data_IF_303641945764
#
_entry.id   IF_303641945764
#
_cell.length_a   1.000
_cell.length_b   1.000
_cell.length_c   1.000
_cell.angle_alpha   90.00
_cell.angle_beta   90.00
_cell.angle_gamma   90.00
#
_symmetry.space_group_name_H-M   'P 1'
#
loop_
_entity.id
_entity.type
_entity.pdbx_description
1 polymer ?
#
# COMPACT_ATOMS: atom_id res chain seq x y z
N UNK A 1 16.06 -24.84 6.05
CA UNK A 1 15.64 -25.10 5.13
C UNK A 1 15.22 -24.02 3.83
N UNK A 2 15.51 -23.94 2.96
CA UNK A 2 14.74 -22.86 1.82
C UNK A 2 13.49 -23.43 2.04
N UNK A 3 12.24 -22.11 1.81
CA UNK A 3 11.47 -22.59 1.41
C UNK A 3 11.28 -23.31 -0.37
N UNK A 4 10.19 -24.37 -0.75
CA UNK A 4 9.60 -24.98 -1.93
C UNK A 4 9.49 -23.72 -3.20
N UNK A 5 9.88 -24.00 -4.33
CA UNK A 5 9.59 -23.06 -5.56
C UNK A 5 8.55 -23.30 -5.54
N UNK A 6 7.83 -22.11 -6.44
CA UNK A 6 6.57 -21.76 -7.19
C UNK A 6 6.07 -22.74 -8.66
N UNK A 7 4.68 -23.39 -8.00
CA UNK A 7 4.09 -23.82 -9.56
C UNK A 7 3.71 -22.48 -10.00
N UNK A 8 3.69 -22.29 -11.08
CA UNK A 8 3.47 -21.43 -12.41
C UNK A 8 2.09 -22.16 -12.95
N UNK A 9 1.34 -21.21 -12.92
CA UNK A 9 0.22 -21.94 -14.00
C UNK A 9 -0.32 -20.01 -14.26
N UNK A 10 -0.99 -19.85 -15.70
CA UNK A 10 -1.12 -18.69 -16.57
C UNK A 10 -2.29 -19.08 -16.69
N UNK A 11 -3.53 -18.19 -16.27
CA UNK A 11 -4.80 -18.13 -16.84
C UNK A 11 -5.41 -16.50 -17.63
N UNK A 12 -4.76 -16.55 -18.27
CA UNK A 12 -5.74 -15.30 -19.50
C UNK A 12 -7.23 -15.00 -19.27
N UNK A 13 -7.56 -14.26 -18.55
CA UNK A 13 -8.88 -14.09 -18.65
C UNK A 13 -8.96 -12.36 -19.40
N UNK A 14 -9.70 -12.58 -20.80
CA UNK A 14 -9.82 -11.54 -21.87
C UNK A 14 -11.38 -11.21 -21.30
N UNK A 15 -11.36 -9.39 -21.22
CA UNK A 15 -12.54 -9.12 -20.78
C UNK A 15 -13.00 -8.71 -22.41
N UNK A 16 -14.25 -8.39 -22.46
CA UNK A 16 -14.83 -7.82 -23.99
C UNK A 16 -15.21 -6.80 -23.91
N UNK A 17 -14.43 -6.24 -25.24
CA UNK A 17 -14.40 -4.24 -25.44
C UNK A 17 -16.08 -4.03 -25.68
N UNK A 18 -16.57 -2.60 -24.51
CA UNK A 18 -17.63 -2.03 -24.63
C UNK A 18 -17.66 -1.32 -25.96
N UNK A 19 -18.32 -1.12 -26.71
CA UNK A 19 -18.21 -0.34 -28.05
C UNK A 19 -19.02 1.22 -28.06
N UNK A 20 -18.43 2.06 -28.10
CA UNK A 20 -19.25 3.53 -27.95
C UNK A 20 -20.58 3.41 -28.78
N UNK A 21 -21.76 4.05 -28.34
CA UNK A 21 -22.82 4.40 -28.88
C UNK A 21 -23.03 5.99 -29.31
N UNK A 22 -22.74 6.42 -30.73
CA UNK A 22 -22.84 7.55 -31.38
C UNK A 22 -23.83 8.50 -30.80
N UNK A 23 -23.98 9.71 -30.57
CA UNK A 23 -25.08 10.65 -30.26
C UNK A 23 -24.63 11.92 -30.82
N UNK A 24 -25.00 12.24 -32.27
CA UNK A 24 -25.57 13.22 -32.81
C UNK A 24 -26.65 13.89 -32.48
N UNK A 25 -26.56 15.08 -32.03
CA UNK A 25 -27.33 16.10 -32.02
C UNK A 25 -26.90 17.83 -32.02
N UNK A 26 -27.19 18.34 -33.20
CA UNK A 26 -26.90 20.09 -33.68
C UNK A 26 -28.30 20.44 -32.63
N UNK A 27 -27.58 21.72 -31.63
CA UNK A 27 -28.36 22.80 -32.52
C UNK A 27 -27.64 23.64 -31.06
N UNK A 28 -27.24 24.79 -31.64
CA UNK A 28 -26.82 26.51 -31.39
C UNK A 28 -28.24 27.60 -31.86
N UNK A 29 -28.57 28.26 -31.01
CA UNK A 29 -27.46 29.31 -30.40
C UNK A 29 -28.59 30.33 -29.08
N UNK A 30 -28.19 30.73 -28.01
CA UNK A 30 -28.71 31.39 -27.31
C UNK A 30 -27.45 32.34 -26.15
N UNK A 31 -27.14 33.64 -27.06
CA UNK A 31 -26.12 34.78 -26.01
C UNK A 31 -26.93 35.36 -24.56
N UNK A 32 -26.53 34.68 -23.67
CA UNK A 32 -26.60 35.10 -21.91
C UNK A 32 -25.09 35.84 -21.77
N UNK A 33 -25.40 36.78 -20.92
CA UNK A 33 -23.92 37.73 -20.46
C UNK A 33 -23.92 37.40 -19.19
N UNK A 34 -22.91 36.25 -18.49
CA UNK A 34 -22.95 36.05 -16.93
C UNK A 34 -21.56 36.15 -16.92
N UNK A 35 -21.22 37.18 -16.01
CA UNK A 35 -20.12 37.99 -15.16
C UNK A 35 -19.12 36.63 -14.92
N UNK A 36 -17.79 36.74 -15.34
CA UNK A 36 -17.14 35.73 -14.63
C UNK A 36 -16.97 35.91 -13.20
N UNK A 37 -17.28 34.82 -12.68
CA UNK A 37 -17.16 34.27 -11.24
C UNK A 37 -15.54 33.71 -11.51
N UNK A 38 -14.48 34.40 -11.49
CA UNK A 38 -13.22 34.07 -10.73
C UNK A 38 -12.99 33.07 -10.06
N UNK A 39 -12.40 31.87 -10.00
CA UNK A 39 -12.99 30.52 -9.02
C UNK A 39 -11.73 31.09 -7.61
N UNK A 40 -12.05 31.82 -6.61
CA UNK A 40 -11.42 31.55 -5.26
C UNK A 40 -10.98 29.96 -5.02
N UNK A 41 -9.77 30.00 -5.73
CA UNK A 41 -8.49 28.80 -4.94
C UNK A 41 -8.93 29.16 -3.59
N UNK A 42 -10.11 28.16 -2.86
CA UNK A 42 -10.25 28.31 -1.30
C UNK A 42 -8.62 27.38 -0.88
N UNK A 43 -7.98 28.06 -0.48
CA UNK A 43 -6.78 27.43 0.57
C UNK A 43 -7.33 26.02 0.69
N UNK A 44 -6.80 24.68 0.72
CA UNK A 44 -7.04 23.55 1.44
C UNK A 44 -7.07 23.70 2.84
N UNK A 45 -7.94 23.21 3.57
CA UNK A 45 -8.11 23.48 4.87
C UNK A 45 -7.02 22.82 5.90
N UNK A 46 -6.49 23.58 6.43
CA UNK A 46 -5.32 23.38 7.15
C UNK A 46 -5.46 21.98 8.42
N UNK A 47 -6.69 21.14 8.18
CA UNK A 47 -7.36 19.55 8.40
C UNK A 47 -6.44 18.63 8.18
N UNK A 48 -5.77 18.82 6.36
CA UNK A 48 -5.22 17.75 5.73
C UNK A 48 -3.78 17.40 6.83
N UNK A 49 -3.35 17.82 7.42
CA UNK A 49 -2.18 17.03 8.02
C UNK A 49 -2.83 16.28 9.93
N UNK A 50 -3.81 17.01 9.89
CA UNK A 50 -4.84 15.83 10.75
C UNK A 50 -5.32 15.17 10.62
N UNK A 51 -5.72 14.86 9.26
CA UNK A 51 -6.54 13.99 9.11
C UNK A 51 -5.88 12.92 8.21
N UNK A 52 -4.91 12.82 8.05
CA UNK A 52 -3.67 12.13 7.64
C UNK A 52 -3.50 11.49 8.94
N UNK A 53 -2.64 12.40 9.64
CA UNK A 53 -2.29 11.88 10.78
C UNK A 53 -3.57 10.80 12.07
N UNK A 54 -4.82 10.99 11.73
CA UNK A 54 -5.71 10.10 12.28
C UNK A 54 -5.45 8.92 11.48
N UNK A 55 -5.30 9.00 9.64
CA UNK A 55 -5.71 7.93 8.72
C UNK A 55 -3.94 7.04 9.14
N UNK A 56 -3.33 7.61 9.72
CA UNK A 56 -1.84 6.76 10.16
C UNK A 56 -2.41 5.77 10.92
N UNK A 57 -2.45 6.66 12.08
CA UNK A 57 -3.08 5.98 13.27
C UNK A 57 -4.15 4.67 12.99
N UNK A 58 -4.99 5.28 12.39
CA UNK A 58 -6.02 4.08 12.14
C UNK A 58 -5.30 2.55 11.57
N UNK A 59 -4.43 2.68 10.45
CA UNK A 59 -3.52 1.98 9.76
C UNK A 59 -2.65 1.13 10.93
N UNK A 60 -2.57 1.89 11.46
CA UNK A 60 -1.69 1.08 12.52
C UNK A 60 -1.93 0.39 13.59
N UNK A 61 -3.00 0.49 14.13
CA UNK A 61 -3.68 0.45 15.25
C UNK A 61 -4.64 -1.38 14.62
N UNK A 62 -4.62 -1.31 13.36
CA UNK A 62 -5.35 -2.06 12.21
C UNK A 62 -4.16 -3.49 12.29
N UNK A 63 -3.25 -2.64 12.14
CA UNK A 63 -1.93 -3.51 11.96
C UNK A 63 -2.06 -4.65 13.21
N UNK A 64 -1.72 -3.84 14.05
CA UNK A 64 -1.60 -4.08 15.65
C UNK A 64 -2.58 -5.42 16.38
N UNK A 65 -3.88 -5.36 15.39
CA UNK A 65 -5.01 -5.80 15.76
C UNK A 65 -4.61 -7.77 15.34
N UNK A 66 -3.63 -7.84 14.04
CA UNK A 66 -3.56 -8.56 13.42
C UNK A 66 -1.98 -9.53 14.29
N UNK A 67 -1.28 -9.11 15.07
CA UNK A 67 -0.02 -9.52 15.89
C UNK A 67 -0.24 -11.12 16.24
N UNK A 68 0.36 -11.76 16.03
CA UNK A 68 0.36 -13.73 16.14
C UNK A 68 -0.35 -14.48 15.03
N UNK A 69 -1.02 -13.76 13.86
CA UNK A 69 -1.82 -14.53 12.68
C UNK A 69 -0.87 -15.19 11.65
N UNK A 70 -1.02 -16.44 11.66
CA UNK A 70 0.14 -17.15 11.34
C UNK A 70 0.59 -17.05 9.64
N UNK A 71 1.89 -17.09 9.09
CA UNK A 71 1.88 -16.91 7.81
C UNK A 71 1.80 -18.28 7.11
N UNK A 72 1.17 -17.72 5.67
CA UNK A 72 0.83 -18.39 4.78
C UNK A 72 1.05 -18.01 2.93
N UNK A 73 1.61 -18.82 2.53
CA UNK A 73 2.12 -17.93 0.94
C UNK A 73 0.81 -18.01 0.68
N UNK A 74 0.29 -16.77 0.17
CA UNK A 74 -0.64 -16.55 -0.72
C UNK A 74 -1.66 -16.08 0.27
N UNK A 75 -1.50 -15.99 1.34
CA UNK A 75 -3.17 -15.86 2.73
C UNK A 75 -2.94 -14.27 2.40
N UNK A 76 -4.16 -14.00 2.39
CA UNK A 76 -4.95 -12.62 2.06
C UNK A 76 -5.77 -12.81 3.43
N UNK A 77 -6.11 -13.18 4.41
CA UNK A 77 -7.30 -12.98 5.29
C UNK A 77 -6.66 -13.65 6.57
N UNK A 78 -7.51 -12.90 7.91
CA UNK A 78 -7.06 -12.32 9.05
C UNK A 78 -6.43 -14.31 9.82
N UNK A 79 -7.26 -15.30 9.20
CA UNK A 79 -6.54 -17.01 9.21
C UNK A 79 -5.60 -17.06 8.94
N UNK A 80 -4.98 -16.56 8.05
CA UNK A 80 -3.59 -16.52 7.27
C UNK A 80 -3.20 -15.32 6.58
N UNK A 81 -1.70 -14.94 6.41
CA UNK A 81 -1.28 -13.57 5.95
C UNK A 81 -0.15 -14.33 4.93
N UNK A 82 0.22 -13.61 4.05
CA UNK A 82 1.68 -13.35 3.69
C UNK A 82 2.11 -12.15 3.44
N UNK A 83 3.26 -11.64 3.24
CA UNK A 83 3.69 -10.56 3.97
C UNK A 83 2.76 -8.98 2.98
N UNK A 84 2.36 -8.99 1.48
CA UNK A 84 2.07 -8.23 0.87
C UNK A 84 0.66 -8.31 0.76
N UNK A 85 -0.11 -9.76 1.01
CA UNK A 85 -1.40 -10.01 1.60
C UNK A 85 -1.94 -9.49 3.32
N UNK A 86 -0.82 -9.18 4.38
CA UNK A 86 -1.04 -8.95 5.33
C UNK A 86 -1.26 -7.55 4.82
N UNK A 87 -0.64 -6.73 4.38
CA UNK A 87 -0.49 -5.16 4.17
C UNK A 87 -2.09 -4.73 3.42
N UNK A 88 -2.08 -5.70 2.18
CA UNK A 88 -3.46 -5.20 1.58
C UNK A 88 -4.23 -5.28 2.26
N UNK A 89 -4.84 -6.02 3.09
CA UNK A 89 -6.00 -6.00 3.90
C UNK A 89 -6.02 -5.32 5.17
N UNK A 90 -4.64 -4.35 5.72
CA UNK A 90 -4.59 -4.09 6.50
C UNK A 90 -4.88 -2.40 5.89
N UNK A 91 -4.42 -1.82 4.98
CA UNK A 91 -4.69 -0.69 4.29
C UNK A 91 -6.48 -1.09 3.47
N UNK A 92 -6.54 -2.20 3.03
CA UNK A 92 -8.03 -1.93 2.37
C UNK A 92 -9.24 -1.56 4.03
N UNK A 93 -9.32 -2.18 5.19
CA UNK A 93 -9.75 -1.86 6.27
C UNK A 93 -9.47 -0.28 6.15
N UNK A 94 -8.82 0.29 6.04
CA UNK A 94 -8.71 1.86 6.24
C UNK A 94 -8.98 2.19 4.93
N UNK A 95 -10.08 1.79 3.82
CA UNK A 95 -10.13 2.41 2.92
C UNK A 95 -9.20 2.71 1.85
N UNK A 96 -8.50 2.11 1.55
CA UNK A 96 -6.98 2.41 0.90
C UNK A 96 -6.77 0.91 -0.05
N UNK A 97 -6.44 0.62 -1.32
CA UNK A 97 -6.05 -0.15 -2.23
C UNK A 97 -4.96 -0.36 -2.38
N UNK A 98 -4.23 -1.67 -1.70
CA UNK A 98 -2.69 -2.21 -2.47
C UNK A 98 -2.83 -2.95 -3.24
N UNK A 99 -1.75 -3.22 -4.14
CA UNK A 99 -1.20 -4.16 -5.13
C UNK A 99 -1.13 -5.47 -4.01
N UNK A 100 -1.46 -6.49 -4.71
CA UNK A 100 -1.53 -7.95 -4.61
C UNK A 100 0.39 -8.43 -4.17
N UNK A 101 1.36 -7.83 -4.71
CA UNK A 101 2.63 -8.13 -4.74
C UNK A 101 3.48 -7.20 -4.27
N UNK A 102 4.39 -7.43 -3.36
CA UNK A 102 5.33 -6.53 -2.64
C UNK A 102 6.44 -5.90 -3.98
N UNK A 103 6.52 -6.38 -4.83
CA UNK A 103 7.18 -5.61 -6.22
C UNK A 103 6.05 -4.42 -6.53
N UNK A 104 4.83 -4.70 -6.97
CA UNK A 104 3.82 -3.62 -6.85
C UNK A 104 3.34 -3.06 -6.17
N UNK A 105 3.32 -2.94 -4.64
CA UNK A 105 3.50 -2.15 -3.75
C UNK A 105 4.70 -1.09 -3.59
N UNK A 106 6.10 -1.91 -3.51
CA UNK A 106 7.14 -0.81 -4.03
C UNK A 106 7.11 0.02 -5.06
N UNK A 107 6.05 -0.10 -6.49
CA UNK A 107 5.75 0.67 -7.25
C UNK A 107 5.32 2.19 -6.56
N UNK A 108 4.48 2.07 -5.53
CA UNK A 108 3.72 3.08 -5.47
C UNK A 108 3.97 3.86 -4.52
N UNK A 109 3.78 5.33 -4.34
CA UNK A 109 3.87 6.47 -3.82
C UNK A 109 5.41 6.72 -3.60
N UNK A 110 6.07 7.74 -2.80
CA UNK A 110 7.31 8.85 -2.86
C UNK A 110 8.28 7.76 -2.37
N UNK A 111 9.30 7.74 -2.99
CA UNK A 111 10.41 6.91 -2.25
C UNK A 111 11.04 7.29 -0.78
N UNK A 112 10.87 6.89 0.11
CA UNK A 112 11.66 7.56 1.37
C UNK A 112 13.18 7.16 1.73
N UNK A 113 14.00 7.66 1.74
CA UNK A 113 15.69 7.32 2.89
C UNK A 113 15.04 6.71 4.25
N UNK A 114 15.96 5.83 4.51
CA UNK A 114 15.81 4.88 6.20
C UNK A 114 15.80 6.44 7.25
N UNK A 115 16.53 7.47 6.71
CA UNK A 115 16.23 8.68 8.14
C UNK A 115 15.00 9.37 7.95
N UNK A 116 14.37 9.20 6.64
CA UNK A 116 13.15 10.04 6.46
C UNK A 116 12.01 9.03 6.50
N UNK A 117 11.71 8.04 7.37
CA UNK A 117 10.88 7.27 7.69
C UNK A 117 9.71 7.60 8.45
N UNK A 118 8.61 7.86 7.96
CA UNK A 118 7.63 8.15 9.10
C UNK A 118 6.49 7.19 9.81
N UNK A 119 5.47 6.90 10.70
CA UNK A 119 4.96 6.03 10.97
C UNK A 119 3.86 5.69 9.65
N UNK A 120 3.93 4.71 9.70
CA UNK A 120 2.62 4.12 8.11
C UNK A 120 3.32 4.19 7.03
N UNK A 121 4.62 4.70 6.76
CA UNK A 121 5.57 3.80 5.38
C UNK A 121 5.60 2.72 5.40
N UNK A 122 5.47 2.25 3.84
CA UNK A 122 6.12 0.73 3.62
C UNK A 122 7.81 0.87 3.61
N UNK A 123 8.00 -0.07 4.34
CA UNK A 123 9.21 -0.61 4.30
C UNK A 123 10.08 -2.15 3.68
N UNK A 124 10.81 -2.34 2.45
CA UNK A 124 10.23 -3.24 2.02
C UNK A 124 12.32 -3.83 1.75
N UNK A 125 12.03 -5.56 1.35
CA UNK A 125 13.85 -6.12 1.71
C UNK A 125 13.53 -6.65 0.52
N UNK A 126 14.56 -7.63 0.12
CA UNK A 126 15.03 -8.19 -0.70
C UNK A 126 15.83 -9.49 0.33
N UNK A 127 14.61 -10.44 0.39
CA UNK A 127 14.93 -11.50 0.87
C UNK A 127 14.96 -12.62 0.24
N UNK A 128 13.76 -13.25 -0.41
CA UNK A 128 13.84 -14.93 -1.31
C UNK A 128 13.73 -14.58 -2.72
N UNK A 129 13.80 -13.35 -3.28
CA UNK A 129 14.15 -13.12 -4.53
C UNK A 129 14.82 -11.94 -4.97
N UNK A 130 15.22 -11.51 -5.67
CA UNK A 130 15.52 -10.07 -6.29
C UNK A 130 14.86 -8.93 -6.12
N UNK A 131 15.32 -7.85 -5.38
CA UNK A 131 14.15 -6.62 -5.49
C UNK A 131 13.30 -6.60 -4.29
N UNK A 132 11.90 -6.33 -3.96
CA UNK A 132 10.93 -5.94 -3.27
C UNK A 132 10.54 -7.08 -2.88
N UNK A 133 10.91 -8.57 -2.06
CA UNK A 133 10.50 -9.37 -2.26
C UNK A 133 9.60 -9.72 -0.53
N UNK A 134 9.38 -9.02 0.53
CA UNK A 134 9.01 -8.85 1.74
C UNK A 134 8.72 -7.57 2.06
N UNK A 135 7.92 -6.96 2.68
CA UNK A 135 7.21 -5.81 3.04
C UNK A 135 6.55 -5.82 4.67
N UNK A 136 6.93 -4.74 5.14
CA UNK A 136 5.67 -4.30 5.94
C UNK A 136 6.02 -2.69 6.40
N UNK A 137 4.73 -2.12 7.79
CA UNK A 137 4.70 -1.25 7.41
C UNK A 137 5.55 -0.41 8.62
N UNK A 138 5.97 0.64 8.89
CA UNK A 138 7.07 1.11 9.77
C UNK A 138 6.37 2.16 10.95
N UNK A 139 6.74 1.86 12.16
CA UNK A 139 6.33 1.91 13.17
C UNK A 139 6.47 3.14 13.89
N UNK A 140 8.08 4.12 13.17
CA UNK A 140 8.25 4.81 14.14
C UNK A 140 9.74 4.00 15.15
N UNK A 141 10.70 4.52 15.53
CA UNK A 141 11.53 4.22 16.14
C UNK A 141 12.18 2.98 15.64
N UNK A 142 12.52 2.89 14.53
CA UNK A 142 12.82 2.10 13.96
C UNK A 142 12.84 0.57 13.76
N UNK A 143 10.87 0.55 14.16
CA UNK A 143 10.44 -0.81 14.15
C UNK A 143 9.43 -0.93 13.30
N UNK A 144 8.93 -1.95 12.40
CA UNK A 144 8.33 -2.66 11.64
C UNK A 144 7.29 -3.69 12.07
N UNK A 145 5.92 -3.23 11.48
CA UNK A 145 5.22 -4.66 11.27
C UNK A 145 4.66 -5.67 9.95
N UNK A 146 5.27 -6.57 10.14
CA UNK A 146 5.10 -7.74 8.97
C UNK A 146 4.58 -8.81 9.42
N UNK A 147 4.21 -9.64 8.27
CA UNK A 147 4.55 -11.27 7.93
C UNK A 147 5.15 -11.57 8.33
N UNK A 148 5.56 -12.55 9.29
CA UNK A 148 7.08 -13.33 9.18
C UNK A 148 7.23 -14.54 8.91
N UNK A 149 7.50 -15.22 7.92
CA UNK A 149 7.68 -16.73 7.39
C UNK A 149 7.27 -17.60 8.18
N UNK A 150 8.30 -17.47 9.41
CA UNK A 150 8.14 -18.48 10.82
C UNK A 150 7.36 -18.38 11.59
N UNK A 151 7.00 -16.86 11.78
CA UNK A 151 6.63 -16.61 13.43
C UNK A 151 4.93 -15.50 13.21
N UNK A 152 4.89 -15.73 12.10
CA UNK A 152 3.82 -14.92 11.57
C UNK A 152 3.45 -13.54 12.05
N UNK A 153 2.32 -12.57 12.07
CA UNK A 153 2.84 -11.17 12.15
C UNK A 153 3.16 -10.60 13.10
N UNK A 154 4.34 -9.87 13.22
CA UNK A 154 5.09 -9.46 14.51
C UNK A 154 5.85 -8.09 13.95
N UNK A 155 6.44 -7.64 15.28
CA UNK A 155 7.14 -6.35 15.07
C UNK A 155 8.60 -6.72 15.26
N UNK A 156 9.39 -6.17 14.43
CA UNK A 156 10.77 -6.37 14.30
C UNK A 156 11.46 -5.11 14.06
N UNK A 157 13.02 -5.28 14.36
CA UNK A 157 13.67 -3.69 14.37
C UNK A 157 14.23 -3.72 12.83
N UNK A 158 14.34 -2.47 12.55
CA UNK A 158 15.21 -2.13 10.88
C UNK A 158 16.66 -2.54 11.13
N UNK A 159 17.24 -2.33 12.24
CA UNK A 159 18.86 -2.43 13.11
C UNK A 159 19.56 -3.45 12.85
N UNK A 160 18.31 -4.84 13.20
CA UNK A 160 18.61 -6.16 13.45
C UNK A 160 19.46 -6.38 12.50
N UNK A 161 20.32 -6.93 12.76
CA UNK A 161 21.35 -7.87 11.56
C UNK A 161 20.72 -8.37 9.87
N UNK A 162 19.69 -9.01 10.06
CA UNK A 162 19.16 -10.13 9.27
C UNK A 162 18.22 -8.53 8.20
N UNK A 163 17.84 -7.71 8.53
CA UNK A 163 16.45 -7.01 8.15
C UNK A 163 17.41 -5.80 7.56
N UNK A 164 18.45 -5.34 8.57
CA UNK A 164 19.34 -4.05 7.71
C UNK A 164 20.33 -4.40 6.60
N UNK A 165 20.34 -5.84 6.93
CA UNK A 165 21.54 -6.41 5.29
C UNK A 165 20.60 -6.55 4.01
N UNK A 166 19.49 -6.82 4.69
CA UNK A 166 18.09 -6.63 3.65
C UNK A 166 17.25 -5.75 3.01
N UNK A 167 17.45 -4.63 3.37
CA UNK A 167 16.69 -3.87 3.42
C UNK A 167 16.48 -3.54 1.88
N UNK A 168 15.84 -2.94 1.12
CA UNK A 168 15.87 -2.67 0.22
C UNK A 168 15.42 -1.15 -0.21
N UNK A 169 14.28 -0.65 0.89
CA UNK A 169 14.03 1.09 0.71
C UNK A 169 12.63 1.04 1.16
N UNK A 170 12.29 2.32 1.32
CA UNK A 170 11.03 2.58 2.28
C UNK A 170 10.57 3.62 1.30
N UNK A 171 8.48 3.63 1.09
CA UNK A 171 7.70 4.06 0.43
C UNK A 171 7.07 4.86 1.45
N UNK A 172 6.44 6.04 0.95
CA UNK A 172 5.57 7.22 1.71
C UNK A 172 4.21 6.82 0.59
N UNK A 173 3.33 6.10 1.58
CA UNK A 173 1.87 6.04 0.87
C UNK A 173 0.66 6.91 0.90
N UNK A 174 1.03 7.22 2.71
CA UNK A 174 -0.47 8.05 3.12
C UNK A 174 0.21 9.49 3.50
N UNK A 175 0.11 9.93 1.98
CA UNK A 175 0.45 11.80 2.03
C UNK A 175 -0.27 11.87 0.80
#
# INVERSE_FOLDING_TARGET
>A
APPAAKPAQGGSIVFPAVKPADNTATETPGKENVPALEPRIKKAPESAPFLQRAKVASVIATAKKYIGTPYKFGGTTPKAFDCSGYLQYVFQENGMTLPRTADEQFKLGKSAKTAELEEGDLVFFETYEKGASHCGIYLGGGKFIHASTSKGVRIDELSGDYWNTHYYGGKHIVR
#
